data_IF_949144687586
#
_entry.id   IF_949144687586
#
_cell.length_a   1.000
_cell.length_b   1.000
_cell.length_c   1.000
_cell.angle_alpha   90.00
_cell.angle_beta   90.00
_cell.angle_gamma   90.00
#
_symmetry.space_group_name_H-M   'P 1'
#
loop_
_entity.id
_entity.type
_entity.pdbx_description
1 polymer ?
#
# COMPACT_ATOMS: atom_id res chain seq x y z
N UNK A 1 -27.35 34.46 -24.21
CA UNK A 1 -27.19 32.75 -24.65
C UNK A 1 -25.91 32.71 -24.23
N UNK A 2 -25.41 31.69 -23.42
CA UNK A 2 -24.31 31.44 -22.56
C UNK A 2 -23.08 31.14 -23.29
N UNK A 3 -21.61 31.94 -23.71
CA UNK A 3 -20.33 31.62 -24.31
C UNK A 3 -20.07 30.76 -22.90
N UNK A 4 -19.64 29.59 -22.56
CA UNK A 4 -19.11 29.04 -22.26
C UNK A 4 -18.02 28.33 -22.76
N UNK A 5 -16.77 29.36 -22.27
CA UNK A 5 -15.35 29.17 -22.74
C UNK A 5 -15.14 28.01 -22.08
N UNK A 6 -14.79 26.94 -22.05
CA UNK A 6 -13.90 26.02 -21.94
C UNK A 6 -12.57 25.61 -22.32
N UNK A 7 -11.45 26.11 -21.89
CA UNK A 7 -10.47 26.10 -22.40
C UNK A 7 -9.80 24.76 -21.86
N UNK A 8 -10.43 23.29 -22.36
CA UNK A 8 -9.25 22.19 -21.74
C UNK A 8 -8.96 21.57 -22.83
N UNK A 9 -7.57 22.35 -22.94
CA UNK A 9 -6.16 21.79 -23.78
C UNK A 9 -5.18 21.09 -22.56
N UNK A 10 -5.57 19.59 -22.27
CA UNK A 10 -4.93 18.55 -21.82
C UNK A 10 -4.41 17.72 -23.09
N UNK A 11 -3.90 17.97 -23.93
CA UNK A 11 -2.66 17.16 -25.04
C UNK A 11 -1.65 16.84 -24.49
N UNK A 12 -1.64 15.89 -23.48
CA UNK A 12 -0.47 14.95 -23.19
C UNK A 12 -0.59 13.43 -24.04
N UNK A 13 0.09 13.41 -24.83
CA UNK A 13 0.45 12.93 -26.11
C UNK A 13 0.98 11.19 -25.56
N UNK A 14 -0.08 10.58 -24.84
CA UNK A 14 0.18 9.21 -24.62
C UNK A 14 -0.04 8.82 -26.04
N UNK A 15 1.56 8.12 -26.16
CA UNK A 15 2.24 7.36 -27.01
C UNK A 15 1.38 5.67 -26.82
N UNK A 16 0.69 5.60 -28.03
CA UNK A 16 0.70 4.06 -28.95
C UNK A 16 0.66 2.96 -27.87
N UNK A 17 -0.70 2.30 -27.74
CA UNK A 17 -0.15 1.07 -26.79
C UNK A 17 -0.04 0.03 -28.14
N UNK A 18 1.22 -0.09 -28.41
CA UNK A 18 1.48 -1.33 -28.82
C UNK A 18 1.04 -2.12 -27.74
N UNK A 19 0.93 -3.88 -27.76
CA UNK A 19 1.09 -4.79 -26.99
C UNK A 19 2.56 -4.80 -26.00
N UNK A 20 3.04 -3.78 -25.66
CA UNK A 20 4.09 -3.45 -25.38
C UNK A 20 4.58 -4.42 -23.45
N UNK A 21 5.12 -5.11 -23.91
CA UNK A 21 5.71 -6.28 -22.39
C UNK A 21 6.22 -5.39 -21.46
N UNK A 22 5.31 -5.47 -20.34
CA UNK A 22 6.21 -4.31 -19.29
C UNK A 22 7.51 -4.05 -18.85
N UNK A 23 8.17 -3.21 -19.14
CA UNK A 23 9.60 -3.29 -18.92
C UNK A 23 9.85 -4.36 -17.22
N UNK A 24 10.98 -4.84 -17.52
CA UNK A 24 11.16 -5.62 -16.05
C UNK A 24 11.17 -4.89 -15.08
N UNK A 25 11.86 -3.52 -14.83
CA UNK A 25 11.50 -2.67 -14.00
C UNK A 25 10.08 -2.32 -13.15
N UNK A 26 9.12 -2.57 -14.25
CA UNK A 26 7.47 -1.77 -13.80
C UNK A 26 7.09 -3.37 -12.70
N UNK A 27 7.90 -4.43 -13.78
CA UNK A 27 7.17 -5.80 -12.83
C UNK A 27 7.47 -6.30 -11.80
N UNK A 28 9.00 -5.72 -11.88
CA UNK A 28 9.84 -6.00 -10.41
C UNK A 28 9.33 -5.33 -9.22
N UNK A 29 8.32 -3.75 -9.38
CA UNK A 29 8.06 -3.03 -8.41
C UNK A 29 7.02 -3.16 -8.16
N UNK A 30 5.92 -3.93 -9.59
CA UNK A 30 4.79 -4.52 -8.65
C UNK A 30 4.45 -5.17 -7.80
N UNK A 31 5.88 -6.48 -8.17
CA UNK A 31 6.08 -7.51 -7.76
C UNK A 31 6.28 -7.10 -5.92
N UNK A 32 6.79 -6.04 -5.98
CA UNK A 32 6.92 -5.04 -4.61
C UNK A 32 6.36 -5.18 -3.79
N UNK A 33 5.29 -4.57 -4.62
CA UNK A 33 4.10 -3.76 -3.81
C UNK A 33 2.79 -4.89 -3.50
N UNK A 34 3.08 -5.98 -3.98
CA UNK A 34 1.96 -6.86 -3.94
C UNK A 34 2.29 -7.86 -3.02
N UNK A 35 4.03 -8.17 -3.07
CA UNK A 35 4.03 -8.48 -1.79
C UNK A 35 3.86 -8.03 -0.56
N UNK A 36 4.10 -6.72 -0.44
CA UNK A 36 3.65 -5.73 0.85
C UNK A 36 2.60 -5.94 1.46
N UNK A 37 1.70 -6.12 0.37
CA UNK A 37 0.25 -6.08 0.10
C UNK A 37 -0.22 -7.23 1.44
N UNK A 38 -0.16 -8.32 0.48
CA UNK A 38 -0.32 -9.66 0.95
C UNK A 38 0.48 -10.03 1.88
N UNK A 39 1.30 -9.42 2.70
CA UNK A 39 2.12 -9.56 3.61
C UNK A 39 1.43 -8.42 5.05
N UNK A 40 0.50 -7.90 4.89
CA UNK A 40 0.18 -6.19 5.15
C UNK A 40 1.29 -5.42 6.00
N UNK A 41 2.31 -5.58 5.34
CA UNK A 41 3.81 -4.69 5.27
C UNK A 41 4.56 -5.40 6.31
N UNK A 42 4.70 -6.39 6.44
CA UNK A 42 5.43 -7.33 7.44
C UNK A 42 6.86 -7.37 5.89
N UNK A 43 8.22 -6.17 6.53
CA UNK A 43 9.18 -6.65 5.24
C UNK A 43 9.52 -7.95 5.38
N UNK A 44 9.61 -8.41 6.74
CA UNK A 44 10.46 -9.89 6.97
C UNK A 44 9.95 -11.19 5.84
N UNK A 45 8.84 -10.93 5.99
CA UNK A 45 7.89 -11.71 5.20
C UNK A 45 7.70 -11.59 3.96
N UNK A 46 7.80 -10.30 3.50
CA UNK A 46 7.84 -10.00 2.13
C UNK A 46 9.37 -10.32 1.55
N UNK A 47 10.13 -10.20 2.13
CA UNK A 47 11.63 -10.47 1.32
C UNK A 47 11.80 -11.97 1.57
N UNK A 48 11.12 -12.91 2.55
CA UNK A 48 11.03 -14.09 2.30
C UNK A 48 10.43 -14.64 0.86
N UNK A 49 8.89 -14.28 0.74
CA UNK A 49 8.20 -14.62 -0.11
C UNK A 49 8.93 -14.19 -1.58
N UNK A 50 9.77 -12.72 -2.04
CA UNK A 50 10.32 -12.69 -2.99
C UNK A 50 11.73 -13.39 -3.21
N UNK A 51 12.02 -14.08 -2.22
CA UNK A 51 13.43 -14.65 -2.02
C UNK A 51 14.91 -13.83 -1.91
N UNK A 52 14.84 -12.61 -0.97
CA UNK A 52 15.35 -11.69 -1.09
C UNK A 52 15.63 -10.98 -0.01
N UNK A 53 17.24 -10.96 0.35
CA UNK A 53 17.34 -10.15 2.13
C UNK A 53 16.79 -9.21 1.83
N UNK A 54 16.49 -8.66 3.10
CA UNK A 54 15.66 -7.67 3.92
C UNK A 54 16.58 -6.63 3.51
N UNK A 55 17.54 -6.44 3.42
CA UNK A 55 18.29 -4.65 3.22
C UNK A 55 18.34 -4.28 1.83
N UNK A 56 18.29 -5.56 0.63
CA UNK A 56 17.90 -5.48 -0.88
C UNK A 56 16.55 -4.98 -0.47
N UNK A 57 15.72 -5.99 0.18
CA UNK A 57 13.87 -5.42 -0.42
C UNK A 57 14.22 -3.57 0.23
N UNK A 58 14.46 -2.96 1.27
CA UNK A 58 14.68 -1.40 1.80
C UNK A 58 15.40 -0.81 0.55
N UNK A 59 16.43 -1.05 -0.16
CA UNK A 59 16.95 -0.38 -0.96
C UNK A 59 16.47 -0.71 -2.49
N UNK A 60 15.62 -1.51 -2.76
CA UNK A 60 14.54 -1.54 -3.64
C UNK A 60 13.10 -0.56 -3.65
N UNK A 61 12.69 -0.13 -2.46
CA UNK A 61 11.99 0.17 -2.23
C UNK A 61 12.10 1.93 -2.27
N UNK A 62 13.15 1.74 -1.80
CA UNK A 62 14.14 3.32 -2.30
C UNK A 62 14.34 3.68 -3.59
N UNK A 63 14.57 2.89 -4.32
CA UNK A 63 15.40 2.70 -5.98
C UNK A 63 13.86 2.89 -6.89
N UNK A 64 12.64 2.22 -6.30
CA UNK A 64 11.62 2.50 -7.08
C UNK A 64 10.63 3.22 -6.14
N UNK A 65 10.88 4.01 -5.15
CA UNK A 65 9.93 5.29 -4.99
C UNK A 65 8.86 5.00 -4.68
N UNK A 66 8.48 3.71 -3.83
CA UNK A 66 7.30 2.58 -3.52
C UNK A 66 6.84 3.57 -2.54
N UNK A 67 6.00 4.08 -2.06
CA UNK A 67 5.33 4.47 -0.99
C UNK A 67 4.35 3.53 0.02
N UNK A 68 4.32 4.21 0.89
CA UNK A 68 3.90 3.20 2.06
C UNK A 68 2.10 3.44 1.85
N UNK A 69 1.68 4.42 0.69
CA UNK A 69 0.29 4.17 0.70
C UNK A 69 0.10 3.15 -0.41
N UNK A 70 0.86 2.99 -1.09
CA UNK A 70 0.61 1.91 -2.04
C UNK A 70 0.25 0.63 -1.86
N UNK A 71 1.09 0.02 -0.26
CA UNK A 71 1.02 -0.99 -0.30
C UNK A 71 0.20 -1.46 0.82
N UNK A 72 0.04 -0.20 1.90
CA UNK A 72 -0.60 -0.38 3.02
C UNK A 72 -2.29 -0.40 2.66
N UNK A 73 -3.12 -1.27 3.17
CA UNK A 73 -4.43 -1.53 2.87
C UNK A 73 -5.06 -0.53 3.59
N UNK A 74 -5.78 0.50 2.15
CA UNK A 74 -6.53 1.61 3.06
C UNK A 74 -7.77 0.89 3.81
N UNK A 75 -7.29 0.72 5.07
CA UNK A 75 -8.39 0.23 5.89
C UNK A 75 -9.52 0.90 5.98
N UNK A 76 -10.69 0.86 5.44
CA UNK A 76 -11.55 1.12 5.39
C UNK A 76 -12.52 2.02 7.16
N UNK A 77 -13.20 2.83 7.24
CA UNK A 77 -13.38 3.08 7.79
C UNK A 77 -14.55 2.16 8.69
N UNK A 78 -14.95 1.36 8.27
CA UNK A 78 -15.61 0.01 9.10
C UNK A 78 -14.68 -0.69 9.39
N UNK A 79 -13.54 -1.27 8.74
CA UNK A 79 -12.27 -2.36 9.59
C UNK A 79 -11.67 -1.61 11.19
N UNK A 80 -11.38 0.14 10.91
CA UNK A 80 -11.08 0.62 11.86
C UNK A 80 -12.11 0.45 13.07
N UNK A 81 -13.91 0.57 12.62
CA UNK A 81 -14.96 0.45 13.45
C UNK A 81 -15.05 -0.63 13.97
N UNK A 82 -14.78 -1.97 13.53
CA UNK A 82 -14.75 -3.16 13.93
C UNK A 82 -13.48 -3.43 15.05
N UNK A 83 -12.15 -3.17 14.72
CA UNK A 83 -11.54 -2.88 16.30
C UNK A 83 -12.33 -2.08 17.21
N UNK A 84 -12.41 -0.95 17.08
CA UNK A 84 -12.86 0.20 17.86
C UNK A 84 -14.12 -0.23 18.27
N UNK A 85 -15.02 -1.12 17.77
CA UNK A 85 -16.58 -1.55 18.62
C UNK A 85 -16.08 -2.68 19.37
N UNK A 86 -14.98 -3.64 18.92
CA UNK A 86 -14.58 -4.45 20.45
C UNK A 86 -13.88 -3.63 21.12
N UNK A 87 -12.61 -2.95 21.31
CA UNK A 87 -11.98 -2.22 22.19
C UNK A 87 -13.27 -1.10 22.75
N UNK A 88 -14.31 -0.73 22.40
CA UNK A 88 -15.16 -0.46 22.84
C UNK A 88 -16.25 -1.26 23.99
N UNK A 89 -16.40 -2.50 23.38
CA UNK A 89 -16.80 -3.41 24.19
C UNK A 89 -16.37 -3.97 25.31
N UNK A 90 -14.88 -4.04 25.28
CA UNK A 90 -13.96 -4.69 26.19
C UNK A 90 -13.66 -3.05 27.45
N UNK A 91 -13.48 -2.29 26.68
CA UNK A 91 -13.86 -1.30 27.64
C UNK A 91 -15.11 -0.91 28.73
N UNK A 92 -16.24 -1.06 28.17
CA UNK A 92 -17.35 -1.04 29.41
C UNK A 92 -17.19 -2.05 30.41
N UNK A 93 -16.48 -3.34 30.64
CA UNK A 93 -16.51 -4.25 31.72
C UNK A 93 -15.20 -4.38 32.50
N UNK A 94 -14.50 -3.04 32.71
CA UNK A 94 -13.09 -2.87 33.28
C UNK A 94 -12.07 -3.76 33.64
N UNK A 95 -11.35 -4.70 32.84
CA UNK A 95 -9.92 -5.41 32.77
C UNK A 95 -9.20 -4.92 31.98
N UNK A 96 -8.58 -3.97 32.37
CA UNK A 96 -7.27 -4.28 31.84
C UNK A 96 -5.91 -5.44 31.87
N UNK A 97 -5.70 -5.94 31.10
CA UNK A 97 -4.54 -6.81 31.25
C UNK A 97 -3.33 -5.80 31.79
N UNK A 98 -2.80 -5.97 33.12
CA UNK A 98 -1.57 -5.43 33.49
C UNK A 98 -0.46 -5.41 32.40
N UNK A 99 0.60 -4.68 32.15
CA UNK A 99 1.89 -4.54 31.77
C UNK A 99 2.34 -5.43 32.98
N UNK A 100 2.82 -6.78 32.81
CA UNK A 100 4.26 -7.47 33.63
C UNK A 100 5.19 -7.07 32.59
N UNK A 101 5.88 -6.10 32.58
CA UNK A 101 7.15 -5.90 32.17
C UNK A 101 8.20 -7.05 32.91
N UNK A 102 8.91 -7.85 31.96
CA UNK A 102 9.94 -8.31 32.52
C UNK A 102 11.18 -7.48 32.63
#
# INVERSE_FOLDING_TARGET
MATMLVCIEHGNENTMNSPEFPSWTLVKRQLIVEALRFTEGNFKKAAELLDMGRTTLYRKIQEFEIKPEEWRPLKTPLEVARWTDLLLRTWRHGTAPGREAP
#
